data_IF_482932003364
#
_entry.id   IF_482932003364
#
_cell.length_a   1.000
_cell.length_b   1.000
_cell.length_c   1.000
_cell.angle_alpha   90.00
_cell.angle_beta   90.00
_cell.angle_gamma   90.00
#
_symmetry.space_group_name_H-M   'P 1'
#
loop_
_entity.id
_entity.type
_entity.pdbx_description
1 polymer ?
#
# COMPACT_ATOMS: atom_id res chain seq x y z
N UNK A 1 -10.99 9.75 1.02
CA UNK A 1 -11.61 8.45 1.31
C UNK A 1 -10.77 7.69 2.07
N UNK A 2 -11.19 6.56 2.84
CA UNK A 2 -10.31 5.31 3.24
C UNK A 2 -10.03 3.84 2.67
N UNK A 3 -8.77 3.84 2.45
CA UNK A 3 -8.33 2.97 2.45
C UNK A 3 -7.91 1.64 3.76
N UNK A 4 -7.32 0.23 3.64
CA UNK A 4 -6.69 -0.59 4.30
C UNK A 4 -5.33 -0.78 3.78
N UNK A 5 -4.18 -0.14 3.88
CA UNK A 5 -2.61 -0.81 3.43
C UNK A 5 -2.39 -1.38 4.43
N UNK A 6 -1.50 -2.57 3.67
CA UNK A 6 -0.81 -3.92 4.25
C UNK A 6 1.02 -3.73 3.56
N UNK A 7 2.17 -3.51 4.03
CA UNK A 7 3.36 -4.19 3.18
C UNK A 7 3.63 -5.23 4.11
N UNK A 8 4.27 -5.83 3.47
CA UNK A 8 4.83 -7.13 3.67
C UNK A 8 6.08 -7.28 3.99
N UNK A 9 6.39 -7.94 4.52
CA UNK A 9 7.76 -8.77 4.55
C UNK A 9 8.70 -6.96 4.86
N UNK A 10 9.64 -7.10 4.04
CA UNK A 10 10.80 -6.07 4.50
C UNK A 10 9.87 -4.42 4.08
N UNK A 11 9.05 -4.53 3.52
CA UNK A 11 8.21 -3.08 3.49
C UNK A 11 7.56 -2.59 4.44
N UNK A 12 7.32 -3.45 5.35
CA UNK A 12 6.85 -2.99 6.30
C UNK A 12 6.77 -2.12 7.06
N UNK A 13 8.19 -1.62 7.12
CA UNK A 13 9.07 -0.87 7.68
C UNK A 13 8.75 0.97 6.97
N UNK A 14 8.01 0.56 5.85
CA UNK A 14 7.06 1.65 5.53
C UNK A 14 5.44 2.16 5.89
N UNK A 15 5.54 1.24 6.37
CA UNK A 15 3.79 1.56 7.31
C UNK A 15 4.40 2.80 8.40
N UNK A 16 3.05 3.57 7.61
CA UNK A 16 2.79 4.84 8.61
C UNK A 16 2.45 4.97 9.94
N UNK A 17 3.12 5.41 10.94
CA UNK A 17 2.65 4.97 12.08
C UNK A 17 1.71 6.06 12.48
N UNK A 18 0.41 5.39 13.52
CA UNK A 18 -0.73 6.04 13.65
C UNK A 18 -0.83 5.99 15.14
N UNK A 19 -1.44 7.11 15.90
CA UNK A 19 -2.23 7.07 16.94
C UNK A 19 -2.68 5.92 17.87
N UNK A 20 -2.53 5.62 18.92
CA UNK A 20 -2.90 4.23 19.73
C UNK A 20 -4.64 4.41 20.00
N UNK A 21 -5.65 5.26 19.05
CA UNK A 21 -6.88 5.44 19.22
C UNK A 21 -7.19 4.85 17.72
N UNK A 22 -5.89 4.64 16.51
CA UNK A 22 -6.22 4.59 14.96
C UNK A 22 -6.38 3.34 15.09
N UNK A 23 -6.77 2.22 13.99
CA UNK A 23 -6.82 1.48 13.93
C UNK A 23 -5.27 1.33 12.95
N UNK A 24 -4.51 0.55 12.86
CA UNK A 24 -3.10 0.24 12.04
C UNK A 24 -3.69 0.07 10.75
N UNK A 25 -3.00 0.66 9.97
CA UNK A 25 -3.23 0.19 8.41
C UNK A 25 -4.04 0.62 7.50
N UNK A 26 -5.06 1.62 8.56
CA UNK A 26 -6.06 2.48 7.79
C UNK A 26 -5.74 3.34 7.35
N UNK A 27 -5.99 4.40 6.45
CA UNK A 27 -5.57 5.55 5.83
C UNK A 27 -6.41 6.35 5.35
N UNK A 28 -6.69 7.84 5.20
CA UNK A 28 -7.27 9.09 4.82
C UNK A 28 -6.31 8.82 3.59
N UNK A 29 -7.10 8.84 2.23
CA UNK A 29 -6.30 9.42 1.34
C UNK A 29 -7.26 10.16 0.30
N UNK A 30 -6.56 11.16 -0.86
CA UNK A 30 -7.77 11.83 -1.47
C UNK A 30 -8.19 11.32 -3.09
N UNK A 31 -9.24 11.49 -3.57
CA UNK A 31 -9.47 10.65 -4.47
C UNK A 31 -9.13 10.68 -5.75
N UNK A 32 -8.59 9.69 -6.45
CA UNK A 32 -8.04 10.09 -7.88
C UNK A 32 -6.36 9.32 -7.08
N UNK A 33 -5.97 8.95 -6.18
CA UNK A 33 -5.00 8.97 -5.92
C UNK A 33 -4.59 7.36 -6.40
N UNK A 34 -3.95 7.72 -7.22
CA UNK A 34 -3.36 6.10 -7.67
C UNK A 34 -2.23 4.83 -6.76
N UNK A 35 -1.93 3.96 -6.47
CA UNK A 35 -1.01 3.50 -6.16
C UNK A 35 0.08 3.58 -5.67
N UNK A 36 0.62 4.15 -7.39
CA UNK A 36 2.03 4.71 -7.39
C UNK A 36 2.21 5.97 -6.45
N UNK A 37 1.10 6.75 -6.51
CA UNK A 37 1.63 8.05 -6.21
C UNK A 37 1.77 7.97 -4.17
N UNK A 38 0.37 6.75 -3.79
CA UNK A 38 0.58 6.19 -2.52
C UNK A 38 1.90 6.27 -1.99
N UNK A 39 2.48 4.85 -2.59
CA UNK A 39 3.56 4.21 -2.50
C UNK A 39 4.88 5.73 -2.44
N UNK A 40 5.03 6.42 -3.54
CA UNK A 40 6.37 6.94 -3.21
C UNK A 40 5.48 8.07 -2.07
N UNK A 41 4.12 8.51 -1.97
CA UNK A 41 4.47 9.56 -0.47
C UNK A 41 4.98 8.95 0.93
N UNK A 42 4.68 7.37 0.54
CA UNK A 42 5.04 6.87 1.76
C UNK A 42 6.25 6.33 1.95
N UNK A 43 7.54 7.04 0.89
CA UNK A 43 8.71 7.21 0.32
C UNK A 43 9.38 4.96 0.49
N UNK A 44 8.30 4.63 -0.40
CA UNK A 44 8.37 3.31 -0.38
C UNK A 44 9.05 3.01 -2.05
N UNK A 45 10.62 2.58 -1.95
CA UNK A 45 11.28 2.40 -3.08
C UNK A 45 10.35 1.88 -4.57
N UNK A 46 10.07 2.24 -5.77
CA UNK A 46 8.97 1.62 -6.17
C UNK A 46 9.92 0.01 -6.94
N UNK A 47 11.07 0.33 -6.53
CA UNK A 47 12.09 -1.13 -7.62
C UNK A 47 12.16 -2.39 -6.33
N UNK A 48 11.46 -1.73 -4.85
CA UNK A 48 11.28 -2.57 -4.34
C UNK A 48 9.91 -3.51 -4.26
N UNK A 49 9.03 -3.48 -4.99
CA UNK A 49 7.92 -3.95 -5.10
C UNK A 49 7.52 -4.80 -6.39
N UNK A 50 7.34 -5.50 -5.43
CA UNK A 50 6.66 -6.83 -6.92
C UNK A 50 5.82 -7.15 -7.49
N UNK A 51 4.69 -7.43 -6.67
CA UNK A 51 3.10 -7.34 -6.12
C UNK A 51 2.28 -6.59 -5.78
N UNK A 52 1.15 -6.52 -6.55
CA UNK A 52 0.53 -5.37 -5.95
C UNK A 52 -1.07 -6.38 -5.96
N UNK A 53 -1.51 -6.60 -4.72
CA UNK A 53 -2.84 -6.86 -4.75
C UNK A 53 -3.96 -5.55 -4.23
N UNK A 54 -5.25 -5.51 -4.85
CA UNK A 54 -6.44 -4.72 -4.33
C UNK A 54 -7.30 -5.74 -4.39
N UNK A 55 -7.84 -5.96 -3.08
CA UNK A 55 -8.95 -6.47 -2.95
C UNK A 55 -8.80 -7.94 -2.93
N UNK A 56 -7.29 -8.58 -3.05
CA UNK A 56 -7.34 -9.77 -3.34
C UNK A 56 -7.08 -9.74 -5.00
N UNK A 57 -6.92 -9.20 -5.41
CA UNK A 57 -7.11 -9.13 -7.42
C UNK A 57 -5.44 -8.25 -7.66
N UNK A 58 -5.03 -9.41 -8.53
CA UNK A 58 -3.58 -8.38 -9.23
C UNK A 58 -3.65 -7.17 -9.56
N UNK A 59 -3.27 -6.36 -9.30
CA UNK A 59 -3.21 -4.61 -9.42
C UNK A 59 -1.86 -3.92 -10.05
N UNK A 60 -2.20 -3.02 -11.11
CA UNK A 60 -1.09 -2.23 -11.74
C UNK A 60 -0.50 -0.97 -10.60
N UNK A 61 0.34 -0.88 -10.11
CA UNK A 61 0.84 0.67 -9.37
C UNK A 61 0.12 1.66 -10.31
N UNK A 62 0.09 1.99 -11.05
CA UNK A 62 -0.74 2.99 -12.21
C UNK A 62 -2.38 2.47 -11.86
N UNK A 63 -3.15 2.11 -11.27
CA UNK A 63 -4.72 2.14 -10.97
C UNK A 63 -4.85 2.84 -9.84
N UNK A 64 -6.08 3.33 -9.63
CA UNK A 64 -6.75 4.20 -8.85
C UNK A 64 -7.47 3.52 -7.94
N UNK A 65 -6.83 3.76 -6.43
CA UNK A 65 -7.44 3.36 -5.24
C UNK A 65 -9.19 3.81 -5.10
N UNK A 66 -9.95 3.44 -4.71
CA UNK A 66 -11.50 3.35 -4.42
C UNK A 66 -11.65 3.42 -2.72
N UNK A 67 -12.93 3.84 -2.37
CA UNK A 67 -13.44 4.30 -1.06
C UNK A 67 -13.26 2.60 -0.31
N UNK A 68 -12.05 2.34 0.37
CA UNK A 68 -12.76 0.90 1.25
C UNK A 68 -11.87 -0.28 0.59
N UNK A 69 -11.15 0.46 -0.37
CA UNK A 69 -9.55 -0.87 -1.13
C UNK A 69 -8.97 -1.29 0.00
N UNK A 70 -8.71 -2.55 -0.17
CA UNK A 70 -7.68 -3.32 0.61
C UNK A 70 -6.07 -3.60 -0.26
N UNK A 71 -5.42 -2.48 0.21
CA UNK A 71 -4.38 -2.53 -1.06
C UNK A 71 -3.05 -3.50 -0.10
N UNK A 72 -2.64 -4.77 -0.48
CA UNK A 72 -1.59 -5.54 -0.17
C UNK A 72 -0.40 -5.15 -1.20
N UNK A 73 1.23 -5.08 -0.61
CA UNK A 73 1.84 -4.71 -1.17
C UNK A 73 2.96 -5.84 -0.92
N UNK A 74 3.79 -6.10 -1.62
CA UNK A 74 4.82 -7.69 -1.36
C UNK A 74 6.70 -6.89 -2.12
N UNK A 75 7.19 -7.12 -1.37
CA UNK A 75 8.66 -7.29 -2.04
C UNK A 75 9.22 -8.38 -2.89
N UNK A 76 10.22 -8.39 -3.92
CA UNK A 76 10.38 -9.58 -4.35
C UNK A 76 10.76 -10.30 -3.16
N UNK A 77 11.04 -11.77 -3.37
CA UNK A 77 11.24 -13.03 -2.50
C UNK A 77 12.51 -13.08 -2.59
N UNK A 78 13.74 -13.26 -1.45
CA UNK A 78 15.04 -13.37 -1.35
C UNK A 78 15.18 -14.71 -1.81
N UNK A 79 15.97 -14.62 -2.67
CA UNK A 79 16.81 -16.35 -3.48
C UNK A 79 15.24 -17.12 -4.39
N UNK A 80 14.26 -16.09 -4.78
CA UNK A 80 13.85 -17.04 -5.67
C UNK A 80 12.42 -16.06 -6.53
#
# INVERSE_FOLDING_TARGET
MKIELKLYASLGKYMPQVPLEKKPGFLEIQEGTTIKALLEELKVPLETVKLIFVNGVHAKDDDVLKEGDRLGVFPPVAGG
#
